data_IF_289639729992
#
_entry.id   IF_289639729992
#
_cell.length_a   1.000
_cell.length_b   1.000
_cell.length_c   1.000
_cell.angle_alpha   90.00
_cell.angle_beta   90.00
_cell.angle_gamma   90.00
#
_symmetry.space_group_name_H-M   'P 1'
#
loop_
_entity.id
_entity.type
_entity.pdbx_description
1 polymer ?
#
# COMPACT_ATOMS: atom_id res chain seq x y z
N UNK A 1 8.82 -0.40 27.15
CA UNK A 1 8.05 -0.46 26.15
C UNK A 1 6.57 0.11 26.17
N UNK A 2 6.28 1.49 25.79
CA UNK A 2 4.65 1.43 25.54
C UNK A 2 3.98 1.37 24.74
N UNK A 3 3.17 0.47 24.48
CA UNK A 3 1.76 0.10 23.34
C UNK A 3 1.19 0.39 23.03
N UNK A 4 0.58 1.68 23.80
CA UNK A 4 -0.67 2.22 23.95
C UNK A 4 -1.03 3.22 22.39
N UNK A 5 0.05 4.09 21.72
CA UNK A 5 0.16 4.90 20.37
C UNK A 5 -0.83 3.58 19.55
N UNK A 6 -0.80 1.96 19.67
CA UNK A 6 -1.22 1.19 18.69
C UNK A 6 -2.53 0.86 19.46
N UNK A 7 -3.15 1.13 20.44
CA UNK A 7 -4.57 0.41 21.03
C UNK A 7 -4.88 1.73 20.65
N UNK A 8 -5.26 2.33 20.73
CA UNK A 8 -5.92 4.04 20.33
C UNK A 8 -7.42 3.47 19.79
N UNK A 9 -8.43 4.13 20.17
CA UNK A 9 -9.73 3.41 19.61
C UNK A 9 -9.83 3.48 17.98
N UNK A 10 -10.32 3.07 17.27
CA UNK A 10 -10.61 2.64 15.72
C UNK A 10 -11.42 4.15 15.19
N UNK A 11 -10.53 5.05 14.54
CA UNK A 11 -11.49 5.73 13.60
C UNK A 11 -12.36 5.67 12.52
N UNK A 12 -13.64 5.04 12.87
CA UNK A 12 -14.61 4.95 12.32
C UNK A 12 -15.13 6.16 11.47
N UNK A 13 -15.62 6.94 11.57
CA UNK A 13 -16.31 8.44 10.93
C UNK A 13 -15.47 9.64 11.94
N UNK A 14 -15.87 10.78 11.29
CA UNK A 14 -15.73 12.40 12.13
C UNK A 14 -16.89 12.23 13.02
N UNK A 15 -17.34 11.73 13.77
CA UNK A 15 -18.50 11.82 14.84
C UNK A 15 -17.37 11.58 16.31
N UNK A 16 -18.03 11.93 17.16
CA UNK A 16 -17.85 12.01 18.67
C UNK A 16 -16.98 10.34 18.87
N UNK A 17 -15.77 10.92 19.66
CA UNK A 17 -15.21 9.36 19.98
C UNK A 17 -14.92 8.54 18.64
N UNK A 18 -14.73 9.24 17.51
CA UNK A 18 -14.06 9.20 15.85
C UNK A 18 -15.64 7.83 15.48
N UNK A 19 -16.95 7.55 16.29
CA UNK A 19 -17.61 6.50 16.03
C UNK A 19 -17.12 5.04 16.79
N UNK A 20 -16.68 5.43 17.65
CA UNK A 20 -15.98 3.83 18.12
C UNK A 20 -16.94 3.74 19.63
N UNK A 21 -17.52 4.59 19.90
CA UNK A 21 -18.57 4.42 21.12
C UNK A 21 -19.56 5.50 21.61
N UNK A 22 -20.32 5.74 22.16
CA UNK A 22 -21.23 6.38 21.99
C UNK A 22 -21.15 6.81 23.89
N UNK A 23 -19.93 6.54 24.87
CA UNK A 23 -19.75 6.77 25.95
C UNK A 23 -19.03 8.46 26.21
N UNK A 24 -18.88 8.73 26.92
CA UNK A 24 -18.41 10.27 27.18
C UNK A 24 -16.94 10.19 26.84
N UNK A 25 -16.34 8.94 27.28
CA UNK A 25 -14.86 8.48 27.05
C UNK A 25 -14.67 7.39 27.15
N UNK A 26 -13.40 7.18 26.36
CA UNK A 26 -13.13 5.98 26.01
C UNK A 26 -11.88 5.78 26.94
N UNK A 27 -11.61 4.06 27.27
CA UNK A 27 -10.38 3.61 27.89
C UNK A 27 -9.04 4.33 27.64
N UNK A 28 -9.20 4.58 26.36
CA UNK A 28 -7.89 5.52 25.73
C UNK A 28 -7.96 6.44 24.86
N UNK A 29 -7.86 8.05 24.67
CA UNK A 29 -8.07 8.89 24.09
C UNK A 29 -8.22 8.12 22.06
N UNK A 30 -9.29 8.92 21.50
CA UNK A 30 -9.07 8.71 20.19
C UNK A 30 -7.96 9.70 19.43
N UNK A 31 -7.18 8.92 18.87
CA UNK A 31 -6.18 10.21 18.11
C UNK A 31 -6.92 11.52 17.38
N UNK A 32 -6.26 12.76 17.53
CA UNK A 32 -6.97 14.27 16.83
C UNK A 32 -7.38 14.08 15.92
N UNK A 33 -7.23 13.56 15.05
CA UNK A 33 -6.89 13.35 13.49
C UNK A 33 -8.24 12.56 12.81
N UNK A 34 -8.51 12.11 13.91
CA UNK A 34 -10.19 11.17 13.36
C UNK A 34 -11.01 12.05 12.49
N UNK A 35 -11.25 13.43 12.38
CA UNK A 35 -11.49 13.89 11.60
C UNK A 35 -11.59 14.45 10.08
N UNK A 36 -10.12 13.61 9.76
CA UNK A 36 -9.20 13.80 8.57
C UNK A 36 -9.36 12.53 8.47
N UNK A 37 -9.04 11.93 9.24
CA UNK A 37 -8.44 10.16 8.82
C UNK A 37 -9.35 8.96 9.43
N UNK A 38 -10.40 8.79 9.17
CA UNK A 38 -11.47 7.62 9.07
C UNK A 38 -11.39 6.71 8.01
N UNK A 39 -12.12 5.94 8.17
CA UNK A 39 -12.70 4.77 7.93
C UNK A 39 -13.78 5.04 6.51
N UNK A 40 -14.90 6.11 7.41
CA UNK A 40 -15.96 6.89 6.23
C UNK A 40 -15.10 7.37 4.74
N UNK A 41 -14.61 7.99 5.79
CA UNK A 41 -13.42 8.79 4.46
C UNK A 41 -12.98 8.56 2.97
N UNK A 42 -12.06 7.47 4.13
CA UNK A 42 -11.21 6.40 3.05
C UNK A 42 -11.59 5.94 2.48
N UNK A 43 -13.10 5.29 2.84
CA UNK A 43 -14.04 4.41 1.86
C UNK A 43 -14.40 4.79 0.60
N UNK A 44 -15.13 6.20 0.67
CA UNK A 44 -15.46 6.82 -0.21
C UNK A 44 -14.22 7.60 -1.46
N UNK A 45 -13.03 7.66 -0.83
CA UNK A 45 -12.11 8.00 -1.70
C UNK A 45 -11.33 6.80 -2.26
N UNK A 46 -11.34 7.18 -3.71
CA UNK A 46 -10.57 5.75 -4.75
C UNK A 46 -8.83 6.27 -4.52
N UNK A 47 -8.27 7.33 -4.28
CA UNK A 47 -7.36 7.48 -3.95
C UNK A 47 -6.82 7.17 -2.42
N UNK A 48 -7.43 6.68 -2.01
CA UNK A 48 -7.16 6.19 -0.32
C UNK A 48 -6.33 4.80 -0.28
N UNK A 49 -5.35 5.22 1.23
CA UNK A 49 -4.89 3.77 1.35
C UNK A 49 -5.69 2.46 1.79
N UNK A 50 -7.18 2.73 1.60
CA UNK A 50 -8.05 1.70 2.17
C UNK A 50 -8.34 0.84 0.57
N UNK A 51 -8.13 1.62 0.04
CA UNK A 51 -8.77 1.28 -1.77
C UNK A 51 -7.21 0.66 -2.32
N UNK A 52 -6.24 1.10 -1.53
CA UNK A 52 -4.80 1.05 -2.25
C UNK A 52 -4.81 -0.29 -1.76
N UNK A 53 -4.76 -0.65 -0.17
CA UNK A 53 -4.79 -2.37 0.04
C UNK A 53 -5.97 -3.00 -0.54
N UNK A 54 -7.02 -2.42 -0.42
CA UNK A 54 -8.53 -3.44 -1.76
C UNK A 54 -7.91 -3.99 -2.70
N UNK A 55 -7.01 -3.08 -3.14
CA UNK A 55 -6.75 -3.35 -4.31
C UNK A 55 -5.70 -4.17 -4.47
N UNK A 56 -4.73 -4.02 -3.85
CA UNK A 56 -3.39 -5.09 -3.15
C UNK A 56 -4.14 -6.73 -3.07
N UNK A 57 -4.59 -6.45 -2.30
CA UNK A 57 -5.46 -7.66 -1.96
C UNK A 57 -6.10 -8.75 -3.07
N UNK A 58 -7.21 -7.97 -4.07
CA UNK A 58 -7.44 -8.35 -5.07
C UNK A 58 -6.60 -8.66 -6.00
N UNK A 59 -5.67 -7.99 -6.33
CA UNK A 59 -4.25 -8.74 -7.12
C UNK A 59 -3.87 -9.74 -6.75
N UNK A 60 -3.31 -9.63 -5.14
CA UNK A 60 -2.91 -10.80 -4.54
C UNK A 60 -4.13 -12.41 -4.93
N UNK A 61 -5.51 -12.41 -4.88
CA UNK A 61 -5.99 -12.86 -5.04
C UNK A 61 -6.34 -13.68 -6.17
N UNK A 62 -5.67 -12.82 -7.50
CA UNK A 62 -6.10 -13.28 -9.07
C UNK A 62 -4.62 -13.57 -9.64
N UNK A 63 -3.46 -12.95 -9.13
CA UNK A 63 -1.78 -13.64 -9.16
C UNK A 63 -1.81 -15.08 -8.31
N UNK A 64 -1.70 -15.91 -9.19
CA UNK A 64 -1.20 -17.04 -8.21
C UNK A 64 0.34 -17.03 -7.96
N UNK A 65 1.31 -16.42 -8.61
CA UNK A 65 3.01 -15.87 -8.28
C UNK A 65 2.86 -14.68 -6.86
N UNK A 66 1.74 -13.86 -7.05
CA UNK A 66 1.78 -12.92 -5.50
C UNK A 66 0.87 -13.93 -4.62
N UNK A 67 0.18 -15.01 -4.74
CA UNK A 67 -0.27 -15.36 -3.51
C UNK A 67 0.75 -16.42 -2.76
N UNK A 68 1.27 -17.21 -3.71
CA UNK A 68 2.08 -18.45 -3.27
C UNK A 68 3.21 -18.82 -4.28
N UNK A 69 3.64 -18.24 -4.96
CA UNK A 69 5.15 -18.03 -5.51
C UNK A 69 6.09 -18.12 -4.84
N UNK A 70 6.97 -18.82 -5.47
CA UNK A 70 8.53 -17.92 -4.90
C UNK A 70 8.96 -16.65 -4.90
N UNK A 71 9.86 -16.46 -3.80
CA UNK A 71 10.58 -15.44 -3.51
C UNK A 71 12.10 -15.09 -4.25
N UNK A 72 11.86 -14.49 -5.17
CA UNK A 72 13.68 -14.24 -5.75
C UNK A 72 14.30 -12.45 -5.29
N UNK A 73 14.75 -12.25 -5.03
CA UNK A 73 15.77 -10.77 -4.60
C UNK A 73 16.55 -10.76 -6.12
N UNK A 74 15.86 -9.65 -6.41
CA UNK A 74 16.33 -8.86 -7.45
C UNK A 74 17.48 -7.84 -7.59
N UNK A 75 18.77 -7.93 -7.83
CA UNK A 75 20.06 -7.65 -7.09
C UNK A 75 20.49 -6.59 -8.61
N UNK A 76 21.64 -6.12 -7.98
CA UNK A 76 21.91 -4.61 -8.75
C UNK A 76 20.61 -3.33 -8.94
N UNK A 77 19.96 -3.45 -7.94
CA UNK A 77 19.29 -2.04 -7.82
C UNK A 77 18.95 -1.34 -6.78
N UNK A 78 19.16 0.25 -6.86
CA UNK A 78 19.75 1.14 -6.11
C UNK A 78 19.63 1.17 -4.44
N UNK A 79 20.13 0.96 -3.65
CA UNK A 79 19.83 0.92 -2.16
C UNK A 79 19.05 1.52 -1.48
N UNK A 80 18.42 2.34 -2.20
CA UNK A 80 16.96 2.55 -1.30
C UNK A 80 16.01 1.66 -1.97
N UNK A 81 15.91 1.19 -3.41
CA UNK A 81 15.07 0.29 -3.61
C UNK A 81 15.21 -1.32 -3.22
N UNK A 82 13.85 -1.41 -2.99
CA UNK A 82 14.09 -3.21 -2.59
C UNK A 82 13.05 -3.50 -3.79
N UNK A 83 13.68 -4.53 -4.75
CA UNK A 83 13.19 -5.63 -5.61
C UNK A 83 12.97 -6.64 -5.53
N UNK A 84 12.10 -7.65 -5.65
CA UNK A 84 12.03 -8.54 -5.81
C UNK A 84 11.24 -9.70 -6.61
N UNK A 85 10.67 -10.21 -7.40
CA UNK A 85 10.39 -11.15 -8.34
C UNK A 85 9.73 -12.37 -7.04
N UNK A 86 8.13 -12.53 -7.52
CA UNK A 86 7.32 -13.77 -7.34
C UNK A 86 7.13 -14.49 -8.53
N UNK A 87 7.08 -16.07 -8.40
CA UNK A 87 7.51 -16.59 -9.72
C UNK A 87 6.36 -18.15 -9.16
N UNK A 88 4.99 -18.27 -10.11
CA UNK A 88 4.65 -19.91 -9.97
C UNK A 88 4.36 -19.88 -11.47
N UNK A 89 5.24 -21.22 -12.09
CA UNK A 89 5.23 -21.47 -13.08
C UNK A 89 5.35 -21.09 -14.33
N UNK A 90 4.63 -20.13 -15.10
CA UNK A 90 5.17 -19.13 -16.03
C UNK A 90 5.12 -17.73 -16.02
N UNK A 91 3.98 -17.58 -14.79
CA UNK A 91 3.96 -16.50 -13.92
C UNK A 91 5.06 -15.64 -13.49
N UNK A 92 5.45 -14.70 -13.40
CA UNK A 92 6.63 -13.25 -13.24
C UNK A 92 5.71 -12.20 -12.73
N UNK A 93 5.62 -12.40 -11.48
CA UNK A 93 5.53 -10.27 -11.03
C UNK A 93 6.60 -10.16 -10.29
N UNK A 94 7.38 -8.65 -10.83
CA UNK A 94 8.33 -8.19 -9.86
C UNK A 94 7.10 -6.87 -9.05
N UNK A 95 7.65 -6.77 -8.01
CA UNK A 95 7.49 -5.93 -6.95
C UNK A 95 8.80 -5.14 -6.73
N UNK A 96 8.75 -3.87 -6.83
CA UNK A 96 9.85 -2.83 -6.48
C UNK A 96 9.00 -1.44 -5.62
N UNK A 97 9.89 -1.26 -4.71
CA UNK A 97 9.45 -0.61 -3.50
C UNK A 97 10.54 0.74 -3.04
N UNK A 98 10.56 1.60 -3.61
CA UNK A 98 11.41 3.06 -3.49
C UNK A 98 10.94 3.46 -1.64
N UNK A 99 12.10 3.52 -1.19
CA UNK A 99 12.02 3.88 0.08
C UNK A 99 12.92 5.32 0.25
N UNK A 100 13.44 5.82 -0.66
CA UNK A 100 13.84 7.56 -1.05
C UNK A 100 12.17 8.35 -1.12
N UNK A 101 11.56 9.69 -1.03
CA UNK A 101 11.36 10.68 -1.47
C UNK A 101 11.64 10.95 -3.26
N UNK A 102 12.55 10.88 -3.41
CA UNK A 102 13.44 11.00 -4.86
C UNK A 102 13.09 10.19 -5.61
N UNK A 103 12.91 10.73 -6.66
CA UNK A 103 12.39 9.38 -8.15
C UNK A 103 13.66 8.84 -8.32
N UNK A 104 13.26 7.12 -8.69
CA UNK A 104 14.73 6.64 -9.04
C UNK A 104 14.13 5.86 -10.35
N UNK A 105 15.37 6.20 -11.09
CA UNK A 105 15.44 5.81 -12.74
C UNK A 105 16.01 3.94 -12.24
N UNK A 106 15.60 2.81 -13.18
CA UNK A 106 16.68 1.55 -13.00
C UNK A 106 16.02 0.93 -14.70
N UNK A 107 17.03 0.47 -14.46
CA UNK A 107 16.68 -0.47 -15.64
C UNK A 107 15.33 -1.28 -15.29
N UNK A 108 14.09 -1.76 -16.36
CA UNK A 108 13.14 -2.58 -16.08
C UNK A 108 12.96 -3.22 -17.80
N UNK A 109 12.47 -4.81 -17.53
CA UNK A 109 12.27 -5.48 -18.45
C UNK A 109 10.96 -4.61 -18.87
N UNK A 110 10.38 -5.24 -20.21
CA UNK A 110 9.00 -4.63 -20.85
C UNK A 110 7.95 -5.90 -20.37
N UNK A 111 7.45 -4.92 -19.66
CA UNK A 111 6.33 -5.76 -19.31
C UNK A 111 4.32 -4.87 -18.84
N UNK A 112 3.63 -5.48 -18.13
CA UNK A 112 2.46 -4.18 -17.94
C UNK A 112 2.33 -4.28 -16.46
N UNK A 113 2.41 -2.85 -16.44
CA UNK A 113 1.96 -2.57 -14.94
C UNK A 113 0.66 -2.99 -14.26
N UNK A 114 0.65 -4.23 -13.01
CA UNK A 114 -0.47 -4.42 -12.49
C UNK A 114 -0.71 -3.38 -11.45
N UNK A 115 0.12 -2.83 -10.75
CA UNK A 115 -0.43 -1.64 -9.94
C UNK A 115 0.76 -0.90 -9.12
N UNK A 116 0.63 0.49 -9.06
CA UNK A 116 1.12 1.61 -9.17
C UNK A 116 0.53 2.59 -7.90
N UNK A 117 1.72 2.61 -7.08
CA UNK A 117 1.12 3.36 -5.89
C UNK A 117 2.55 4.95 -6.10
N UNK A 118 2.19 5.47 -6.66
CA UNK A 118 2.93 7.22 -6.42
C UNK A 118 2.01 8.67 -6.04
N UNK A 119 2.19 9.37 -5.73
CA UNK A 119 1.69 9.95 -5.53
C UNK A 119 0.38 10.78 -6.62
N UNK A 120 0.89 10.95 -7.72
CA UNK A 120 0.00 11.48 -8.98
C UNK A 120 -0.12 10.51 -10.22
N UNK A 121 -0.36 9.32 -9.84
CA UNK A 121 -0.20 8.31 -10.94
C UNK A 121 -0.91 6.82 -10.48
N UNK A 122 -2.15 6.48 -10.17
CA UNK A 122 -2.64 5.81 -9.33
C UNK A 122 -3.34 4.51 -10.68
N UNK A 123 -3.32 4.87 -11.65
CA UNK A 123 -3.78 4.04 -12.84
C UNK A 123 -2.83 3.01 -13.35
N UNK A 124 -2.58 1.53 -13.64
CA UNK A 124 -2.09 0.41 -14.06
C UNK A 124 -1.54 1.34 -15.59
N UNK A 125 -0.32 1.25 -16.11
CA UNK A 125 0.19 1.61 -17.55
C UNK A 125 1.17 0.43 -17.70
N UNK A 126 1.32 0.25 -19.15
CA UNK A 126 2.67 -0.28 -19.63
C UNK A 126 4.06 0.41 -19.13
N UNK A 127 4.30 -0.65 -18.22
CA UNK A 127 6.37 -0.97 -18.09
C UNK A 127 7.47 -0.67 -19.20
N UNK A 128 7.99 0.37 -19.43
CA UNK A 128 9.42 0.12 -20.63
C UNK A 128 10.75 0.56 -19.41
N UNK A 129 11.50 0.23 -20.15
CA UNK A 129 13.13 0.78 -20.14
C UNK A 129 13.47 2.03 -19.49
N UNK A 130 12.45 3.05 -20.03
CA UNK A 130 12.18 4.69 -19.10
C UNK A 130 11.21 4.90 -17.99
N UNK A 131 11.13 3.77 -17.25
CA UNK A 131 10.27 4.06 -16.08
C UNK A 131 10.53 3.86 -15.21
N UNK A 132 9.94 5.22 -14.56
CA UNK A 132 10.30 5.72 -12.89
C UNK A 132 9.70 5.57 -11.46
N UNK A 133 10.71 5.32 -10.72
CA UNK A 133 9.88 4.93 -9.46
C UNK A 133 9.54 6.09 -8.32
#
# INVERSE_FOLDING_TARGET
INRDEARTPMQWDATREAGFSSAKKTWLPVHPNHREVNAAAQIGDEASQWNAVRGLLKLRSRETALHAGSLNLIESLPSNVLGYARVSGDERVHILLNFDRAPVQFPCADGDCLFKLNENDRKPHPLNSSSVL
#
